data_IF_872431186586
#
_entry.id   IF_872431186586
#
_cell.length_a   1.000
_cell.length_b   1.000
_cell.length_c   1.000
_cell.angle_alpha   90.00
_cell.angle_beta   90.00
_cell.angle_gamma   90.00
#
_symmetry.space_group_name_H-M   'P 1'
#
loop_
_entity.id
_entity.type
_entity.pdbx_description
1 polymer ?
#
# COMPACT_ATOMS: atom_id res chain seq x y z
N UNK A 1 19.54 -6.73 -16.67
CA UNK A 1 20.55 -7.72 -16.50
C UNK A 1 22.04 -7.25 -16.87
N UNK A 2 23.13 -6.77 -15.61
CA UNK A 2 24.38 -6.32 -15.81
C UNK A 2 24.97 -7.42 -17.06
N UNK A 3 25.63 -6.77 -17.66
CA UNK A 3 26.42 -7.53 -18.39
C UNK A 3 28.12 -7.50 -17.64
N UNK A 4 28.68 -8.75 -18.11
CA UNK A 4 29.59 -9.85 -17.57
C UNK A 4 31.05 -8.73 -17.13
N UNK A 5 31.02 -7.30 -17.85
CA UNK A 5 32.36 -6.87 -17.88
C UNK A 5 32.02 -5.15 -16.46
N UNK A 6 30.37 -5.04 -16.29
CA UNK A 6 29.90 -4.81 -15.56
C UNK A 6 30.02 -5.14 -13.86
N UNK A 7 30.05 -6.57 -13.91
CA UNK A 7 30.07 -7.68 -12.88
C UNK A 7 31.29 -7.16 -12.15
N UNK A 8 32.86 -7.26 -13.61
CA UNK A 8 34.10 -6.95 -13.18
C UNK A 8 34.30 -5.48 -12.48
N UNK A 9 33.57 -4.73 -12.71
CA UNK A 9 33.62 -3.23 -12.65
C UNK A 9 33.21 -2.95 -11.34
N UNK A 10 31.74 -3.91 -10.69
CA UNK A 10 31.40 -3.62 -9.29
C UNK A 10 32.25 -4.25 -8.41
N UNK A 11 32.86 -5.35 -8.83
CA UNK A 11 33.84 -5.99 -7.46
C UNK A 11 34.98 -5.46 -7.65
N UNK A 12 35.79 -4.53 -8.50
CA UNK A 12 36.64 -3.72 -8.38
C UNK A 12 36.26 -2.31 -7.75
N UNK A 13 35.49 -2.08 -7.94
CA UNK A 13 34.81 -0.80 -6.98
C UNK A 13 34.79 -0.98 -5.60
N UNK A 14 34.10 -2.08 -5.10
CA UNK A 14 33.38 -2.93 -4.22
C UNK A 14 34.78 -3.06 -2.93
N UNK A 15 35.64 -3.32 -3.91
CA UNK A 15 36.98 -4.00 -3.06
C UNK A 15 37.52 -2.98 -2.67
N UNK A 16 37.74 -1.99 -3.74
CA UNK A 16 38.87 -0.33 -3.64
C UNK A 16 37.73 0.39 -2.64
N UNK A 17 37.03 0.40 -2.40
CA UNK A 17 36.48 1.15 -0.99
C UNK A 17 35.58 0.51 -0.18
N UNK A 18 35.81 -0.52 0.12
CA UNK A 18 35.28 -1.66 1.12
C UNK A 18 33.75 -1.84 1.22
N UNK A 19 33.35 -1.82 0.11
CA UNK A 19 31.50 -1.44 -0.33
C UNK A 19 31.38 -2.96 -0.45
N UNK A 20 29.90 -3.51 0.16
CA UNK A 20 29.03 -4.48 -0.65
C UNK A 20 28.70 -4.46 -2.25
N UNK A 21 28.68 -5.67 -2.81
CA UNK A 21 28.55 -5.64 -4.24
C UNK A 21 27.34 -4.37 -4.64
N UNK A 22 26.61 -4.07 -3.89
CA UNK A 22 25.15 -3.38 -4.16
C UNK A 22 25.67 -2.10 -4.68
N UNK A 23 26.34 -1.61 -3.43
CA UNK A 23 26.46 -0.14 -2.53
C UNK A 23 27.23 0.06 -3.85
N UNK A 24 28.42 -0.96 -4.26
CA UNK A 24 29.42 -0.31 -5.63
C UNK A 24 28.30 -0.10 -6.75
N UNK A 25 27.34 -1.37 -6.84
CA UNK A 25 26.76 -1.43 -8.38
C UNK A 25 26.14 0.17 -8.26
N UNK A 26 25.44 0.93 -7.19
CA UNK A 26 25.06 1.61 -6.70
C UNK A 26 25.53 3.30 -7.37
N UNK A 27 26.62 3.01 -6.67
CA UNK A 27 27.51 4.02 -6.84
C UNK A 27 28.57 4.52 -8.47
N UNK A 28 28.35 3.40 -9.06
CA UNK A 28 28.24 3.40 -10.50
C UNK A 28 27.76 3.67 -11.45
N UNK A 29 26.10 3.83 -10.58
CA UNK A 29 25.26 4.24 -11.64
C UNK A 29 24.77 2.91 -12.35
N UNK A 30 25.12 1.63 -12.40
CA UNK A 30 25.00 0.50 -13.34
C UNK A 30 23.36 -0.33 -12.61
N UNK A 31 23.08 0.04 -10.99
CA UNK A 31 21.72 0.04 -10.13
C UNK A 31 21.48 0.99 -9.53
N UNK A 32 20.16 1.17 -9.77
CA UNK A 32 19.48 1.92 -8.86
C UNK A 32 18.55 1.46 -7.83
N UNK A 33 19.08 2.16 -6.42
CA UNK A 33 18.90 1.32 -5.07
C UNK A 33 17.13 0.87 -4.84
N UNK A 34 16.37 1.07 -5.79
CA UNK A 34 15.56 0.53 -5.65
C UNK A 34 15.17 -1.07 -6.16
N UNK A 35 15.92 -1.43 -7.60
CA UNK A 35 16.39 -2.35 -8.48
C UNK A 35 17.94 -3.31 -7.28
N UNK A 36 18.19 -2.74 -6.60
CA UNK A 36 19.13 -3.28 -5.44
C UNK A 36 18.62 -4.08 -4.53
N UNK A 37 17.40 -2.92 -3.61
CA UNK A 37 17.22 -3.69 -2.94
C UNK A 37 15.98 -4.66 -3.12
N UNK A 38 15.63 -4.65 -4.54
CA UNK A 38 15.14 -6.27 -4.75
C UNK A 38 15.77 -7.25 -4.84
N UNK A 39 17.16 -6.66 -5.55
CA UNK A 39 17.91 -7.97 -5.55
C UNK A 39 18.46 -8.61 -4.26
N UNK A 40 18.27 -7.77 -3.07
CA UNK A 40 18.67 -8.38 -1.85
C UNK A 40 17.54 -9.07 -1.45
N UNK A 41 16.79 -8.48 -1.29
CA UNK A 41 15.69 -8.89 -0.62
C UNK A 41 15.50 -10.57 -1.59
N UNK A 42 14.96 -10.50 -2.74
CA UNK A 42 15.51 -12.16 -3.76
C UNK A 42 16.30 -13.30 -2.60
N UNK A 43 17.59 -12.22 -2.65
CA UNK A 43 18.79 -13.46 -2.60
C UNK A 43 18.59 -13.65 -0.61
N UNK A 44 18.04 -12.63 0.35
CA UNK A 44 17.62 -12.41 1.67
C UNK A 44 16.39 -13.47 2.27
N UNK A 45 15.52 -14.17 0.78
CA UNK A 45 14.38 -14.56 0.89
C UNK A 45 13.26 -13.94 1.23
N UNK A 46 13.44 -13.03 -0.17
CA UNK A 46 11.38 -12.91 0.32
C UNK A 46 10.74 -13.76 0.23
N UNK A 47 9.61 -13.76 1.44
CA UNK A 47 8.80 -14.80 1.41
C UNK A 47 7.38 -14.94 0.39
N UNK A 48 7.87 -15.70 -1.05
CA UNK A 48 7.32 -15.32 -1.79
C UNK A 48 6.48 -16.74 -1.53
N UNK A 49 4.90 -16.32 -2.06
CA UNK A 49 3.97 -17.75 -2.59
C UNK A 49 4.24 -18.56 -3.27
N UNK A 50 4.45 -19.72 -3.60
CA UNK A 50 4.74 -20.27 -4.41
C UNK A 50 3.60 -20.12 -5.59
N UNK A 51 3.99 -20.55 -6.55
CA UNK A 51 3.46 -20.47 -7.72
C UNK A 51 1.76 -21.30 -8.20
N UNK A 52 0.98 -20.53 -8.00
CA UNK A 52 -0.64 -21.43 -7.11
C UNK A 52 -1.15 -21.35 -6.50
N UNK A 53 -0.26 -21.15 -5.31
CA UNK A 53 -0.84 -21.07 -4.13
C UNK A 53 -2.29 -20.63 -3.85
N UNK A 54 -3.22 -20.96 -3.43
CA UNK A 54 -4.68 -20.53 -3.20
C UNK A 54 -5.10 -19.83 -2.23
N UNK A 55 -4.25 -19.34 -1.20
CA UNK A 55 -4.39 -18.84 0.01
C UNK A 55 -3.95 -16.71 -0.76
N UNK A 56 -3.99 -16.68 -1.28
CA UNK A 56 -4.01 -15.61 -2.16
C UNK A 56 -4.44 -15.56 -3.51
N UNK A 57 -5.30 -14.47 -3.97
CA UNK A 57 -5.89 -14.15 -5.49
C UNK A 57 -4.62 -14.29 -6.04
N UNK A 58 -4.76 -14.81 -7.92
CA UNK A 58 -3.70 -14.65 -8.46
C UNK A 58 -3.02 -12.93 -9.17
N UNK A 59 -4.65 -11.79 -9.32
CA UNK A 59 -4.71 -10.84 -9.17
C UNK A 59 -3.28 -10.07 -7.98
N UNK A 60 -3.09 -10.81 -7.17
CA UNK A 60 -1.81 -10.23 -6.34
C UNK A 60 -0.48 -10.15 -6.62
N UNK A 61 -0.29 -9.99 -7.92
CA UNK A 61 0.55 -10.91 -8.93
C UNK A 61 2.30 -10.56 -8.01
N UNK A 62 2.13 -9.37 -7.10
CA UNK A 62 3.52 -9.05 -6.18
C UNK A 62 3.69 -9.87 -5.18
N UNK A 63 2.88 -11.01 -4.86
CA UNK A 63 2.85 -12.42 -3.43
C UNK A 63 3.51 -13.34 -4.34
N UNK A 64 3.28 -13.41 -5.94
CA UNK A 64 3.91 -14.28 -6.40
C UNK A 64 5.20 -14.36 -7.25
N UNK A 65 5.40 -13.30 -8.15
CA UNK A 65 6.43 -13.23 -9.23
C UNK A 65 6.82 -11.17 -8.85
N UNK A 66 7.68 -11.11 -8.23
CA UNK A 66 8.28 -9.69 -8.19
C UNK A 66 8.86 -9.46 -9.40
N UNK A 67 9.15 -10.47 -10.38
CA UNK A 67 9.69 -9.60 -11.72
C UNK A 67 8.39 -9.34 -12.37
N UNK A 68 7.51 -9.52 -12.23
CA UNK A 68 6.12 -9.36 -13.38
C UNK A 68 6.61 -7.78 -13.17
N UNK A 69 6.13 -7.33 -14.24
CA UNK A 69 6.05 -5.91 -15.08
C UNK A 69 4.74 -4.84 -14.23
N UNK A 70 3.87 -5.64 -13.63
CA UNK A 70 2.74 -4.78 -13.07
C UNK A 70 3.30 -4.73 -11.52
N UNK A 71 4.53 -5.65 -10.78
CA UNK A 71 4.63 -5.59 -9.29
C UNK A 71 5.67 -4.32 -9.65
N UNK A 72 6.62 -4.29 -10.57
CA UNK A 72 7.77 -3.62 -10.75
C UNK A 72 7.13 -2.07 -10.68
N UNK A 73 5.86 -1.40 -11.34
CA UNK A 73 5.11 -0.36 -11.42
C UNK A 73 4.06 -0.14 -10.09
N UNK A 74 4.16 -1.35 -9.28
CA UNK A 74 3.64 -1.11 -7.80
C UNK A 74 4.67 -0.61 -6.98
N UNK A 75 5.74 -1.36 -7.04
CA UNK A 75 7.15 -0.87 -6.56
C UNK A 75 7.38 0.96 -6.49
N UNK A 76 7.05 1.17 -7.89
CA UNK A 76 7.93 2.91 -7.99
C UNK A 76 6.21 3.82 -7.72
N UNK A 77 5.38 3.05 -7.42
CA UNK A 77 4.52 3.82 -6.70
C UNK A 77 4.82 3.96 -5.48
N UNK A 78 5.10 2.40 -4.46
CA UNK A 78 5.76 2.69 -3.03
C UNK A 78 6.90 3.86 -3.07
N UNK A 79 7.88 3.57 -3.87
CA UNK A 79 8.72 4.60 -3.72
C UNK A 79 8.25 6.40 -3.29
N UNK A 80 7.56 6.38 -4.45
CA UNK A 80 6.99 7.98 -4.95
C UNK A 80 5.76 8.30 -3.69
N UNK A 81 5.25 7.05 -3.12
CA UNK A 81 4.32 7.30 -1.62
C UNK A 81 5.07 8.00 -0.61
N UNK A 82 6.50 6.64 -0.69
CA UNK A 82 7.54 7.09 0.35
C UNK A 82 8.28 8.79 0.60
N UNK A 83 8.55 8.40 -0.58
CA UNK A 83 8.86 9.79 -1.62
C UNK A 83 8.14 11.39 -0.73
N UNK A 84 6.94 11.29 -0.92
CA UNK A 84 5.81 12.20 -0.42
C UNK A 84 5.45 12.31 0.54
N UNK A 85 6.01 11.12 1.59
CA UNK A 85 5.26 11.35 3.16
C UNK A 85 7.10 12.02 4.10
N UNK A 86 6.53 13.25 3.87
CA UNK A 86 7.31 14.05 4.92
C UNK A 86 8.12 13.55 6.03
N UNK A 87 9.38 13.68 6.31
CA UNK A 87 9.97 13.87 7.78
C UNK A 87 9.77 11.87 8.43
N UNK A 88 9.91 11.22 7.18
CA UNK A 88 9.48 9.86 7.63
C UNK A 88 10.87 8.56 7.90
N UNK A 89 12.10 9.26 7.96
CA UNK A 89 13.27 8.55 8.14
C UNK A 89 13.05 7.12 9.27
N UNK A 90 12.93 6.34 8.52
CA UNK A 90 12.45 5.09 8.89
C UNK A 90 10.96 4.43 9.68
N UNK A 91 10.60 6.08 9.66
CA UNK A 91 9.46 5.79 10.58
C UNK A 91 7.61 4.83 10.20
N UNK A 92 7.13 3.95 11.01
CA UNK A 92 5.96 3.70 10.28
C UNK A 92 5.00 4.54 9.15
N UNK A 93 4.71 4.38 8.52
CA UNK A 93 3.69 5.64 7.52
C UNK A 93 2.09 5.39 7.77
N UNK A 94 1.75 5.75 7.22
CA UNK A 94 0.03 5.87 7.37
C UNK A 94 -0.23 6.24 5.85
N UNK A 95 -0.24 5.33 4.63
CA UNK A 95 -0.67 5.59 3.18
C UNK A 95 -2.19 5.51 3.13
N UNK A 96 -2.57 6.11 1.98
CA UNK A 96 -4.00 5.66 1.48
C UNK A 96 -3.35 5.72 0.01
N UNK A 97 -4.75 4.30 -0.53
CA UNK A 97 -5.17 4.75 -1.89
C UNK A 97 -6.78 4.88 -1.73
N UNK A 98 -6.82 5.86 -2.75
CA UNK A 98 -8.43 6.48 -3.08
C UNK A 98 -8.58 6.29 -4.02
N UNK A 99 -10.01 5.60 -4.35
CA UNK A 99 -10.44 5.32 -5.78
C UNK A 99 -11.41 5.81 -6.08
N UNK A 100 -11.67 6.52 -6.93
CA UNK A 100 -12.43 7.74 -7.81
C UNK A 100 -13.05 6.67 -9.25
N UNK A 101 -14.36 6.03 -8.90
CA UNK A 101 -15.11 5.19 -9.47
C UNK A 101 -14.06 4.06 -10.48
N UNK A 102 -12.84 3.60 -9.76
CA UNK A 102 -12.00 2.96 -10.11
C UNK A 102 -12.39 1.25 -10.18
N UNK A 103 -13.56 1.43 -9.48
CA UNK A 103 -13.46 -0.46 -9.61
C UNK A 103 -12.53 -1.47 -8.23
N UNK A 104 -12.82 -2.48 -8.55
CA UNK A 104 -11.67 -3.82 -8.65
C UNK A 104 -10.52 -3.40 -8.46
N UNK A 105 -9.96 -2.38 -9.97
CA UNK A 105 -8.61 -2.34 -10.11
C UNK A 105 -7.76 -1.64 -9.17
N UNK A 106 -8.25 -0.70 -8.29
CA UNK A 106 -8.16 0.16 -7.09
C UNK A 106 -7.37 -0.62 -6.10
N UNK A 107 -9.05 -1.97 -5.89
CA UNK A 107 -8.22 -3.01 -4.73
C UNK A 107 -7.19 -3.75 -5.14
N UNK A 108 -7.21 -4.23 -5.97
CA UNK A 108 -6.17 -4.98 -6.72
C UNK A 108 -4.57 -3.53 -6.77
N UNK A 109 -4.49 -2.90 -6.56
CA UNK A 109 -3.61 -1.76 -6.38
C UNK A 109 -2.92 -2.19 -5.22
N UNK A 110 -4.25 -2.14 -4.57
CA UNK A 110 -4.33 -1.66 -2.58
C UNK A 110 -3.48 -2.85 -2.16
N UNK A 111 -3.95 -4.17 -2.65
CA UNK A 111 -3.35 -5.40 -2.16
C UNK A 111 -1.96 -5.85 -2.54
N UNK A 112 -1.71 -5.35 -4.02
CA UNK A 112 -0.75 -5.80 -4.23
C UNK A 112 0.61 -4.47 -4.14
N UNK A 113 0.26 -3.59 -3.43
CA UNK A 113 1.24 -2.40 -2.40
C UNK A 113 1.25 -2.57 -1.26
N UNK A 114 0.33 -3.29 -0.39
CA UNK A 114 0.86 -3.97 0.62
C UNK A 114 1.22 -5.03 0.91
N UNK A 115 1.57 -6.08 -0.61
CA UNK A 115 2.64 -7.34 -0.45
C UNK A 115 3.78 -6.40 -0.48
N UNK A 116 4.17 -5.48 -1.53
CA UNK A 116 5.40 -4.79 -1.39
C UNK A 116 5.73 -4.20 -1.08
N UNK A 117 4.90 -4.02 0.30
CA UNK A 117 5.20 -2.84 1.68
C UNK A 117 5.80 -3.62 2.34
N UNK A 118 4.93 -4.70 2.89
CA UNK A 118 5.27 -6.22 3.78
C UNK A 118 6.78 -6.55 3.05
N UNK A 119 6.76 -7.01 2.05
CA UNK A 119 8.27 -7.06 1.51
C UNK A 119 9.68 -6.32 1.84
N UNK A 120 9.09 -4.70 1.79
CA UNK A 120 10.80 -4.08 1.78
C UNK A 120 10.44 -3.05 2.55
N UNK A 121 9.49 -2.88 2.97
CA UNK A 121 9.35 -2.19 4.60
C UNK A 121 9.28 -2.99 5.44
N UNK A 122 9.03 -4.24 5.96
CA UNK A 122 8.58 -4.89 6.79
C UNK A 122 7.39 -5.05 7.63
N UNK A 123 6.91 -4.64 8.71
CA UNK A 123 5.11 -4.92 9.15
C UNK A 123 4.39 -4.01 8.49
N UNK A 124 3.51 -4.57 7.98
CA UNK A 124 2.32 -3.91 7.08
C UNK A 124 0.90 -4.07 7.34
N UNK A 125 0.21 -3.43 7.56
CA UNK A 125 -1.26 -3.53 7.73
C UNK A 125 -2.10 -2.68 6.29
N UNK A 126 -3.24 -3.41 6.13
CA UNK A 126 -3.85 -3.64 4.78
C UNK A 126 -4.90 -3.29 5.94
N UNK A 127 -5.62 -2.06 5.52
CA UNK A 127 -7.37 -1.60 6.10
C UNK A 127 -8.25 -1.23 4.95
N UNK A 128 -9.11 -2.41 5.15
CA UNK A 128 -10.38 -2.58 3.97
C UNK A 128 -11.14 -1.07 4.53
N UNK A 129 -11.64 0.01 4.30
CA UNK A 129 -12.19 1.06 4.59
C UNK A 129 -13.98 1.02 3.83
N UNK A 130 -13.66 0.53 2.30
CA UNK A 130 -15.00 0.19 1.69
C UNK A 130 -15.69 -0.92 2.81
N UNK A 131 -16.83 -0.41 3.81
CA UNK A 131 -17.16 -1.09 4.38
C UNK A 131 -18.50 -1.92 3.51
N UNK A 132 -19.18 -0.58 2.93
CA UNK A 132 -20.38 -1.28 1.72
C UNK A 132 -19.87 -2.36 0.65
N UNK A 133 -18.37 -2.39 0.30
CA UNK A 133 -18.33 -3.37 -0.78
C UNK A 133 -16.89 -3.69 -0.26
N UNK A 134 -16.54 -4.46 0.48
CA UNK A 134 -15.81 -5.14 0.76
C UNK A 134 -14.80 -5.72 -0.32
N UNK A 135 -13.50 -5.67 -0.48
CA UNK A 135 -12.85 -6.30 -1.88
C UNK A 135 -11.57 -6.72 -1.10
N UNK A 136 -10.90 -6.42 -0.38
CA UNK A 136 -9.71 -7.41 0.09
C UNK A 136 -9.44 -8.22 0.59
N UNK A 137 -10.59 -8.29 1.36
CA UNK A 137 -10.87 -10.16 1.95
C UNK A 137 -11.21 -11.52 1.05
N UNK A 138 -11.77 -10.81 -0.33
CA UNK A 138 -11.42 -11.65 -1.07
C UNK A 138 -10.52 -12.02 -1.63
N UNK A 139 -9.68 -11.00 -2.16
CA UNK A 139 -7.83 -11.11 -2.42
C UNK A 139 -7.19 -11.91 -1.93
N UNK A 140 -7.55 -11.76 -0.41
CA UNK A 140 -5.94 -12.66 0.58
C UNK A 140 -7.15 -13.91 1.18
N UNK A 141 -8.11 -14.00 0.58
CA UNK A 141 -8.98 -15.36 0.82
C UNK A 141 -9.37 -15.16 3.05
N UNK A 142 -9.37 -14.16 3.23
CA UNK A 142 -9.78 -14.09 4.38
C UNK A 142 -10.72 -14.06 5.09
N UNK A 143 -11.70 -14.44 5.82
CA UNK A 143 -13.24 -14.19 6.19
C UNK A 143 -13.31 -12.74 6.62
N UNK A 144 -14.33 -12.16 5.97
CA UNK A 144 -14.77 -10.92 6.74
C UNK A 144 -15.71 -11.25 7.60
N UNK A 145 -15.45 -11.29 8.85
CA UNK A 145 -15.95 -11.48 10.32
C UNK A 145 -16.33 -10.19 11.18
N UNK A 146 -15.25 -10.03 11.22
CA UNK A 146 -14.87 -8.80 12.43
C UNK A 146 -13.93 -8.13 11.44
N UNK A 147 -13.73 -6.43 11.18
CA UNK A 147 -12.84 -5.51 10.99
C UNK A 147 -12.84 -4.36 11.05
N UNK A 148 -13.13 -3.41 10.32
CA UNK A 148 -12.96 -2.10 10.40
C UNK A 148 -14.16 -1.54 11.53
N UNK A 149 -15.19 -2.27 10.66
CA UNK A 149 -17.04 -1.72 11.31
C UNK A 149 -16.94 -1.99 12.59
N UNK A 150 -16.80 -3.35 13.09
CA UNK A 150 -16.80 -3.23 14.67
C UNK A 150 -15.78 -2.92 15.53
N UNK A 151 -14.66 -2.37 14.96
CA UNK A 151 -13.69 -1.16 15.72
C UNK A 151 -13.97 -0.24 15.63
N UNK A 152 -14.47 0.65 14.68
CA UNK A 152 -15.41 2.22 14.41
C UNK A 152 -16.50 1.91 16.01
N UNK A 153 -17.47 0.96 15.34
CA UNK A 153 -18.77 0.60 16.75
C UNK A 153 -17.98 0.66 18.26
N UNK A 154 -16.70 0.05 18.30
CA UNK A 154 -16.44 0.46 19.67
C UNK A 154 -16.52 -1.38 19.72
N UNK A 155 -17.63 -2.13 19.45
CA UNK A 155 -17.76 -3.74 19.47
C UNK A 155 -16.76 -4.92 18.96
N UNK A 156 -15.63 -4.42 18.88
CA UNK A 156 -14.75 -5.45 19.04
C UNK A 156 -13.70 -4.87 20.17
N UNK A 157 -13.58 -6.55 20.66
CA UNK A 157 -12.53 -6.16 21.72
C UNK A 157 -11.26 -6.67 21.70
N UNK A 158 -10.56 -6.72 20.44
CA UNK A 158 -9.50 -6.54 20.03
C UNK A 158 -9.22 -6.67 19.05
N UNK A 159 -8.31 -6.15 18.27
CA UNK A 159 -8.01 -5.44 17.06
C UNK A 159 -8.11 -6.79 15.93
N UNK A 160 -9.37 -6.35 15.37
CA UNK A 160 -9.60 -7.40 14.18
C UNK A 160 -8.87 -7.31 13.21
N UNK A 161 -7.71 -7.60 13.13
CA UNK A 161 -6.58 -7.82 11.93
C UNK A 161 -6.26 -9.11 12.37
N UNK A 162 -6.70 -9.87 10.76
CA UNK A 162 -6.43 -11.11 10.01
C UNK A 162 -4.38 -11.30 9.69
N UNK A 163 -4.29 -12.06 10.18
CA UNK A 163 -2.82 -12.63 9.44
C UNK A 163 -3.14 -13.18 7.89
N UNK A 164 -2.32 -12.76 6.90
CA UNK A 164 -2.08 -13.25 5.47
C UNK A 164 -1.65 -14.13 5.19
N UNK A 165 -1.73 -14.63 4.30
CA UNK A 165 -0.72 -15.68 3.57
C UNK A 165 0.69 -15.21 3.30
N UNK A 166 0.85 -13.83 2.83
CA UNK A 166 2.06 -13.10 3.03
C UNK A 166 2.96 -12.54 4.31
N UNK A 167 4.36 -13.10 4.69
CA UNK A 167 4.77 -12.85 5.80
C UNK A 167 4.56 -11.31 5.88
N UNK A 168 4.53 -10.50 7.12
CA UNK A 168 5.00 -9.43 7.11
C UNK A 168 3.46 -8.63 6.77
N UNK A 169 2.53 -9.04 6.77
CA UNK A 169 0.86 -8.88 6.30
C UNK A 169 -0.01 -8.94 6.93
N UNK A 170 -0.09 -8.16 7.84
CA UNK A 170 -2.18 -8.26 8.11
C UNK A 170 -3.29 -7.15 7.45
N UNK A 171 -3.96 -7.88 7.24
CA UNK A 171 -5.20 -7.29 6.76
C UNK A 171 -6.88 -7.02 7.83
N UNK A 172 -6.68 -5.78 8.14
CA UNK A 172 -8.14 -5.67 9.20
C UNK A 172 -8.94 -5.44 7.91
N UNK A 173 -9.92 -6.45 7.63
CA UNK A 173 -11.15 -6.58 7.00
C UNK A 173 -12.19 -5.12 6.66
N UNK A 174 -13.16 -4.99 6.11
CA UNK A 174 -14.53 -4.02 6.62
C UNK A 174 -14.91 -4.29 7.25
N UNK A 175 -14.83 -5.44 7.69
CA UNK A 175 -15.94 -6.07 8.58
C UNK A 175 -17.35 -6.38 7.93
N UNK A 176 -18.42 -6.42 9.23
CA UNK A 176 -19.93 -6.98 8.91
C UNK A 176 -20.94 -5.34 8.45
N UNK A 177 -20.72 -4.97 8.19
CA UNK A 177 -21.73 -3.47 8.30
C UNK A 177 -22.90 -4.06 8.90
N UNK A 178 -23.24 -3.21 10.00
CA UNK A 178 -24.69 -2.69 10.02
C UNK A 178 -24.70 -1.23 9.69
N UNK A 179 -26.09 -1.01 9.22
CA UNK A 179 -25.96 0.66 8.22
C UNK A 179 -25.36 2.06 9.10
N UNK A 180 -24.85 1.88 9.95
CA UNK A 180 -24.17 3.24 10.55
C UNK A 180 -22.86 3.34 10.38
N UNK A 181 -22.17 1.76 10.26
CA UNK A 181 -20.78 1.63 10.18
C UNK A 181 -19.83 2.73 9.03
N UNK A 182 -20.79 2.73 7.92
CA UNK A 182 -20.34 3.49 6.94
C UNK A 182 -20.35 5.23 7.46
N UNK A 183 -21.13 5.73 8.00
CA UNK A 183 -21.19 6.94 8.93
C UNK A 183 -20.03 7.14 9.52
N UNK A 184 -19.60 6.01 10.07
CA UNK A 184 -18.38 6.29 11.57
C UNK A 184 -17.36 6.66 10.21
N UNK A 185 -16.81 6.32 9.63
CA UNK A 185 -15.95 6.75 8.70
C UNK A 185 -15.66 8.23 8.82
N UNK A 186 -16.71 8.34 8.37
CA UNK A 186 -16.66 10.29 8.10
C UNK A 186 -16.91 10.95 9.25
N UNK A 187 -16.93 10.61 10.73
CA UNK A 187 -16.70 11.47 11.87
C UNK A 187 -15.59 12.07 12.18
N UNK A 188 -14.49 11.66 11.84
CA UNK A 188 -13.00 11.73 12.25
C UNK A 188 -11.88 11.18 11.78
N UNK A 189 -10.68 11.96 11.68
CA UNK A 189 -9.41 10.98 11.14
C UNK A 189 -9.08 9.96 11.65
N UNK A 190 -9.22 9.09 10.26
CA UNK A 190 -8.66 7.35 10.61
C UNK A 190 -7.41 7.29 11.50
N UNK A 191 -6.15 8.44 11.19
CA UNK A 191 -5.45 8.61 11.54
C UNK A 191 -5.24 8.76 13.19
N UNK A 192 -6.06 9.09 13.69
CA UNK A 192 -6.45 9.19 15.07
C UNK A 192 -7.19 7.73 15.89
N UNK A 193 -8.33 6.82 15.02
CA UNK A 193 -8.69 5.81 15.33
C UNK A 193 -7.16 4.80 14.97
N UNK A 194 -6.33 5.14 14.07
CA UNK A 194 -5.25 3.88 13.92
C UNK A 194 -3.99 4.45 15.14
N UNK A 195 -4.17 5.26 15.50
CA UNK A 195 -3.07 5.50 16.38
C UNK A 195 -3.53 4.94 18.04
N UNK A 196 -4.29 4.77 18.31
CA UNK A 196 -5.22 3.84 19.28
C UNK A 196 -4.87 2.05 19.57
N UNK A 197 -4.56 1.68 17.68
CA UNK A 197 -4.32 0.58 17.63
C UNK A 197 -3.01 -0.42 18.49
N UNK A 198 -1.85 1.05 19.19
CA UNK A 198 -0.89 0.58 19.36
C UNK A 198 0.08 -0.01 18.53
N UNK A 199 0.04 0.01 16.80
CA UNK A 199 1.05 -0.45 16.27
C UNK A 199 2.52 0.68 15.56
N UNK A 200 2.63 0.69 16.85
CA UNK A 200 4.15 2.24 16.43
C UNK A 200 5.01 1.59 15.61
N UNK A 201 5.30 0.35 15.25
CA UNK A 201 6.52 -0.54 14.30
C UNK A 201 5.94 -0.63 12.82
N UNK A 202 4.37 -0.63 12.67
CA UNK A 202 3.61 -1.01 11.48
C UNK A 202 3.22 -0.06 10.38
N UNK A 203 3.34 -0.10 9.34
CA UNK A 203 3.11 1.06 8.33
C UNK A 203 1.53 0.36 8.06
N UNK A 204 1.29 1.20 7.62
CA UNK A 204 -0.51 0.83 6.88
C UNK A 204 -0.93 2.00 6.23
N UNK A 205 -1.43 0.77 5.10
CA UNK A 205 -2.49 1.25 4.06
C UNK A 205 -3.63 0.86 4.26
N UNK A 206 -4.15 2.35 3.83
CA UNK A 206 -5.91 2.27 3.86
C UNK A 206 -6.38 2.00 2.25
N UNK A 207 -7.24 1.56 2.32
CA UNK A 207 -8.38 1.64 0.73
C UNK A 207 -9.33 2.26 0.82
N UNK A 208 -9.66 3.25 0.36
CA UNK A 208 -10.99 4.14 -0.01
C UNK A 208 -11.35 3.80 -1.09
N UNK A 209 -12.84 3.82 -1.46
CA UNK A 209 -13.61 3.92 -2.68
C UNK A 209 -14.47 4.89 -2.40
N UNK A 210 -14.68 6.25 -3.44
CA UNK A 210 -15.79 6.83 -3.53
C UNK A 210 -16.86 5.98 -4.74
N UNK A 211 -18.09 6.02 -4.55
CA UNK A 211 -18.65 5.76 -6.25
C UNK A 211 -19.10 7.22 -6.97
N UNK A 212 -19.59 6.80 -8.36
CA UNK A 212 -19.96 7.81 -8.99
C UNK A 212 -21.51 8.26 -8.14
N UNK A 213 -21.18 9.58 -8.18
CA UNK A 213 -22.35 10.76 -7.86
C UNK A 213 -22.47 10.91 -6.29
N UNK A 214 -20.92 10.24 -5.47
CA UNK A 214 -20.46 10.27 -4.15
C UNK A 214 -19.31 11.75 -3.63
N UNK A 215 -19.80 12.53 -2.78
CA UNK A 215 -18.98 13.13 -1.67
C UNK A 215 -18.47 12.88 -0.79
N UNK A 216 -17.60 11.94 -0.71
CA UNK A 216 -16.48 11.38 0.05
C UNK A 216 -15.65 12.46 1.08
N UNK A 217 -16.05 12.67 2.06
CA UNK A 217 -15.00 14.19 2.94
C UNK A 217 -13.66 13.62 2.91
N UNK A 218 -13.08 13.00 1.69
CA UNK A 218 -11.63 12.81 1.92
C UNK A 218 -10.64 13.23 3.02
N UNK A 219 -10.25 14.69 2.54
CA UNK A 219 -9.90 15.51 3.76
C UNK A 219 -9.92 14.90 5.08
N UNK A 220 -10.85 15.15 5.26
CA UNK A 220 -11.11 15.11 7.01
C UNK A 220 -11.09 13.65 7.51
N UNK A 221 -11.50 12.81 6.43
CA UNK A 221 -11.02 10.98 6.64
C UNK A 221 -9.23 11.04 6.90
N UNK A 222 -8.89 11.61 6.04
CA UNK A 222 -7.36 11.29 5.89
C UNK A 222 -6.36 12.29 6.31
N UNK A 223 -6.94 13.14 7.59
CA UNK A 223 -6.26 14.29 8.16
C UNK A 223 -4.95 13.46 8.99
N UNK A 224 -3.62 13.59 8.83
CA UNK A 224 -2.93 12.96 10.02
C UNK A 224 -2.20 12.18 8.71
N UNK A 225 -2.25 11.78 7.29
CA UNK A 225 -2.18 10.62 6.73
C UNK A 225 -0.65 11.27 6.29
N UNK A 226 0.45 10.55 5.50
CA UNK A 226 1.46 10.74 5.27
C UNK A 226 2.20 11.25 3.81
N UNK A 227 0.81 10.12 2.90
CA UNK A 227 1.20 10.67 1.82
C UNK A 227 -0.41 9.70 1.46
N UNK A 228 -1.02 9.92 0.31
CA UNK A 228 -2.31 9.47 -0.84
C UNK A 228 -1.50 9.30 -2.03
N UNK A 229 -2.38 8.37 -2.77
CA UNK A 229 -2.44 7.92 -3.99
C UNK A 229 -4.00 7.75 -4.82
N UNK A 230 -4.00 8.36 -5.87
CA UNK A 230 -5.47 8.62 -6.11
C UNK A 230 -5.37 8.01 -7.07
N UNK A 231 -6.24 7.13 -7.57
CA UNK A 231 -6.48 5.97 -8.59
C UNK A 231 -8.00 6.75 -9.29
N UNK A 232 -8.00 6.79 -10.25
CA UNK A 232 -9.10 7.25 -11.29
C UNK A 232 -9.32 5.97 -12.83
N UNK A 233 -10.17 6.03 -13.22
CA UNK A 233 -10.96 4.81 -14.36
C UNK A 233 -10.91 5.91 -15.35
N UNK A 234 -10.04 5.17 -16.45
CA UNK A 234 -9.90 5.79 -18.02
C UNK A 234 -11.66 5.84 -18.41
N UNK A 235 -12.19 7.07 -19.13
CA UNK A 235 -13.14 7.59 -19.34
C UNK A 235 -14.62 7.95 -18.28
N UNK A 236 -14.57 7.05 -16.90
CA UNK A 236 -15.26 7.06 -16.46
C UNK A 236 -15.38 8.10 -15.29
N UNK A 237 -13.93 8.17 -14.77
CA UNK A 237 -13.74 9.04 -13.67
C UNK A 237 -13.78 10.52 -14.24
N UNK A 238 -14.73 11.20 -13.71
CA UNK A 238 -14.79 13.07 -14.25
C UNK A 238 -13.91 13.46 -13.93
N UNK A 239 -13.03 14.67 -14.57
CA UNK A 239 -12.48 15.75 -14.20
C UNK A 239 -12.55 16.51 -13.18
N UNK A 240 -13.87 16.79 -12.90
CA UNK A 240 -14.31 17.66 -11.85
C UNK A 240 -14.29 17.20 -10.42
N UNK A 241 -14.81 15.55 -10.69
CA UNK A 241 -14.71 14.90 -9.18
C UNK A 241 -13.09 14.47 -8.98
N UNK A 242 -12.08 14.14 -9.95
CA UNK A 242 -10.97 14.38 -9.65
C UNK A 242 -10.29 15.87 -9.10
N UNK A 243 -10.62 16.82 -9.18
CA UNK A 243 -10.24 18.18 -9.16
C UNK A 243 -10.72 18.52 -7.51
N UNK A 244 -12.14 18.36 -7.10
CA UNK A 244 -12.64 18.58 -5.92
C UNK A 244 -12.19 17.24 -4.74
N UNK A 245 -11.56 16.29 -4.95
CA UNK A 245 -10.52 15.16 -4.21
C UNK A 245 -9.32 16.05 -4.13
N UNK A 246 -8.65 16.61 -5.09
CA UNK A 246 -7.40 17.10 -5.29
C UNK A 246 -7.39 18.34 -4.31
N UNK A 247 -8.57 19.21 -4.29
CA UNK A 247 -8.42 20.25 -3.30
C UNK A 247 -9.04 19.48 -2.06
N UNK A 248 -10.16 19.17 -2.12
CA UNK A 248 -9.60 18.65 -0.19
C UNK A 248 -9.01 17.72 0.14
N UNK A 249 -7.99 16.99 -0.62
CA UNK A 249 -7.07 16.80 0.02
C UNK A 249 -5.88 17.62 0.51
N UNK A 250 -5.63 19.20 -0.60
CA UNK A 250 -4.78 20.28 -0.10
C UNK A 250 -5.26 21.02 0.95
N UNK A 251 -6.67 20.84 1.10
CA UNK A 251 -7.25 22.19 1.85
C UNK A 251 -6.97 21.50 3.37
N UNK A 252 -6.48 20.01 3.49
CA UNK A 252 -6.24 19.70 4.45
C UNK A 252 -4.62 19.13 4.97
N UNK A 253 -3.85 19.85 3.70
CA UNK A 253 -1.95 19.61 3.67
C UNK A 253 -1.79 17.74 3.82
N UNK A 254 -2.63 16.84 2.86
CA UNK A 254 -2.19 15.78 2.69
C UNK A 254 -1.73 15.79 1.67
N UNK A 255 -0.41 15.44 1.68
CA UNK A 255 0.66 14.84 0.39
C UNK A 255 0.02 14.01 -0.62
N UNK A 256 -0.06 14.62 -1.58
CA UNK A 256 -0.79 13.75 -2.92
C UNK A 256 0.73 13.46 -3.61
N UNK A 257 1.02 11.43 -3.71
CA UNK A 257 2.34 11.34 -4.16
C UNK A 257 2.27 11.04 -5.74
N UNK A 258 0.74 11.09 -6.31
CA UNK A 258 0.55 11.01 -7.43
C UNK A 258 -0.55 10.49 -8.21
N UNK A 259 -0.96 10.11 -9.44
CA UNK A 259 -2.42 9.29 -9.31
C UNK A 259 -1.82 8.25 -10.56
N UNK A 260 -3.05 7.24 -10.91
CA UNK A 260 -2.90 6.31 -11.54
C UNK A 260 -4.16 6.26 -12.32
N UNK A 261 -4.37 6.24 -13.24
CA UNK A 261 -5.21 5.62 -14.64
C UNK A 261 -5.16 4.28 -14.79
N UNK A 262 -6.52 3.27 -14.04
CA UNK A 262 -6.90 2.43 -14.43
C UNK A 262 -7.46 2.06 -15.55
#
# INVERSE_FOLDING_TARGET
>A
FLAETDIGRIEAHGHAAGQPFQQAAIDLGLLDPETAGIILAMQGGFPLLAAGDQRVDPLVVSAFDPADAYAAKVRTIRAKMRAAAKDSDGAALRLAILSIDAGDEAAILAANLAVVMAQMDGQTMLVDVDIDRPSLDRLFRVANKAGLAEQLLGSAALLPAARTAVDGLWLMTAGRASGSASSLVTKGPLADTAAGWGLHDTSMLFYLAQRRGEQTPFGSILAGFDAVTIVARRGETAIADMRRVIDDLDRHNISIAGSVIA
#
